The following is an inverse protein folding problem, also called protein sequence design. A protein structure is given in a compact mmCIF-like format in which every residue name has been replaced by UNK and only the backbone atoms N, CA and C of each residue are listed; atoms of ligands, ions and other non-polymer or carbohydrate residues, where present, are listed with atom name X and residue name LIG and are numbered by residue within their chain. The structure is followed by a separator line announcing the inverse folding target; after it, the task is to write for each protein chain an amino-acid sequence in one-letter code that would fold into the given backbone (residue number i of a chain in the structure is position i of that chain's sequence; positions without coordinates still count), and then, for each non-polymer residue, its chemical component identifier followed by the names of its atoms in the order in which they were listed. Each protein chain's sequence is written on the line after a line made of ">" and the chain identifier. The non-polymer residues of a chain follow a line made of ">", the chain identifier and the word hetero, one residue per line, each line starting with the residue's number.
data_IF_786894493870
#
_entry.id   IF_786894493870
#
_cell.length_a   1.000
_cell.length_b   1.000
_cell.length_c   1.000
_cell.angle_alpha   90.00
_cell.angle_beta   90.00
_cell.angle_gamma   90.00
#
_symmetry.space_group_name_H-M   'P 1'
#
loop_
_entity.id
_entity.type
_entity.pdbx_description
1 polymer ?
#
# COMPACT_ATOMS: atom_id res chain seq x y z
N UNK A 1 -11.97 20.65 4.89
CA UNK A 1 -13.07 19.21 5.24
C UNK A 1 -14.03 18.92 4.26
N UNK A 2 -13.91 17.69 3.72
CA UNK A 2 -15.41 17.52 2.74
C UNK A 2 -16.85 17.83 3.04
N UNK A 3 -17.04 17.99 4.41
CA UNK A 3 -18.26 17.80 4.84
C UNK A 3 -19.28 16.90 4.73
N UNK A 4 -18.62 16.01 4.25
CA UNK A 4 -19.10 14.54 4.09
C UNK A 4 -17.96 13.39 4.34
N UNK A 5 -18.62 12.16 5.31
CA UNK A 5 -17.92 11.21 5.24
C UNK A 5 -17.68 10.62 3.55
N UNK A 6 -15.80 10.24 3.83
CA UNK A 6 -15.44 9.32 2.47
C UNK A 6 -15.70 8.22 2.24
N UNK A 7 -16.41 7.68 1.40
CA UNK A 7 -16.81 6.22 1.33
C UNK A 7 -15.61 5.43 0.88
N UNK A 8 -15.36 4.29 1.25
CA UNK A 8 -14.42 3.64 0.93
C UNK A 8 -14.90 2.12 0.81
N UNK A 9 -15.76 1.53 0.25
CA UNK A 9 -17.04 1.38 -0.45
C UNK A 9 -15.99 -0.39 0.62
N UNK A 10 -15.17 -1.31 -0.31
CA UNK A 10 -14.73 -2.46 -0.02
C UNK A 10 -13.27 -2.41 0.34
N UNK A 11 -13.06 -1.41 0.01
CA UNK A 11 -11.71 -0.98 -0.60
C UNK A 11 -10.53 -0.74 1.10
N UNK A 12 -10.49 -2.12 1.84
CA UNK A 12 -9.35 -1.92 2.83
C UNK A 12 -7.58 -1.68 2.60
N UNK A 13 -7.11 -1.19 1.91
CA UNK A 13 -5.82 -0.77 0.87
C UNK A 13 -6.27 0.80 0.90
N UNK A 14 -7.53 0.84 0.46
CA UNK A 14 -7.72 2.54 0.17
C UNK A 14 -7.71 3.18 1.91
N UNK A 15 -8.91 2.76 2.07
CA UNK A 15 -8.82 3.00 3.71
C UNK A 15 -7.84 3.34 4.86
N UNK A 16 -6.81 2.22 4.30
CA UNK A 16 -5.70 2.48 5.29
C UNK A 16 -4.51 3.10 4.85
N UNK A 17 -4.39 3.35 3.43
CA UNK A 17 -3.22 4.13 2.43
C UNK A 17 -4.33 5.66 3.10
N UNK A 18 -4.87 5.58 2.37
CA UNK A 18 -5.72 7.14 2.77
C UNK A 18 -5.83 7.70 3.59
N UNK A 19 -5.99 6.89 5.06
CA UNK A 19 -5.80 7.60 6.87
C UNK A 19 -4.38 8.11 6.92
N UNK A 20 -3.35 7.43 6.13
CA UNK A 20 -2.28 8.08 6.34
C UNK A 20 -1.76 9.13 5.32
N UNK A 21 -2.55 9.50 4.37
CA UNK A 21 -2.25 10.75 3.76
C UNK A 21 -2.65 11.84 4.32
N UNK A 22 -4.08 11.65 5.41
CA UNK A 22 -5.77 12.00 5.15
C UNK A 22 -4.92 13.16 6.74
N UNK A 23 -4.19 11.59 7.87
CA UNK A 23 -3.44 12.30 8.83
C UNK A 23 -2.59 13.84 9.07
N UNK A 24 -2.10 13.32 7.53
CA UNK A 24 -0.83 15.01 7.24
C UNK A 24 -1.18 16.07 7.38
N UNK A 25 -2.74 16.32 6.92
CA UNK A 25 -3.75 17.00 6.25
C UNK A 25 -3.73 18.28 7.81
N UNK A 26 -2.81 18.62 7.91
CA UNK A 26 -3.08 19.76 9.34
C UNK A 26 -4.19 20.34 9.31
N UNK A 27 -4.82 20.41 10.27
CA UNK A 27 -5.94 21.46 11.17
C UNK A 27 -7.52 21.12 9.90
N UNK A 28 -7.01 19.81 9.43
CA UNK A 28 -8.36 19.10 8.44
C UNK A 28 -9.03 18.32 9.57
N UNK A 29 -10.75 17.81 9.24
CA UNK A 29 -11.05 17.14 9.71
C UNK A 29 -11.61 16.21 8.90
N UNK A 30 -11.48 14.64 8.84
CA UNK A 30 -11.98 13.81 7.69
C UNK A 30 -13.04 12.32 8.95
N UNK A 31 -14.09 11.86 8.06
CA UNK A 31 -14.53 10.21 8.18
C UNK A 31 -14.34 9.49 7.02
N UNK A 32 -13.91 8.86 7.51
CA UNK A 32 -13.89 7.39 6.94
C UNK A 32 -14.73 6.46 7.48
N UNK A 33 -15.36 5.99 6.05
CA UNK A 33 -16.60 4.92 6.24
C UNK A 33 -16.40 3.73 4.87
N UNK A 34 -17.44 2.81 4.98
CA UNK A 34 -16.88 1.53 3.95
C UNK A 34 -18.32 0.72 4.33
N UNK A 35 -18.09 -0.09 3.67
CA UNK A 35 -19.36 -1.74 3.55
C UNK A 35 -19.02 -2.12 4.82
N UNK A 36 -19.75 -3.12 5.12
CA UNK A 36 -20.37 -3.76 6.29
C UNK A 36 -19.30 -4.78 6.61
N UNK A 37 -18.54 -5.54 5.13
CA UNK A 37 -17.22 -6.14 5.51
C UNK A 37 -16.16 -5.29 5.46
N UNK A 38 -15.94 -4.04 5.26
CA UNK A 38 -14.63 -3.10 5.10
C UNK A 38 -15.05 -2.52 7.50
N UNK A 39 -16.19 -2.38 7.15
CA UNK A 39 -16.45 -2.14 8.70
C UNK A 39 -16.14 -3.07 9.69
N UNK A 40 -16.31 -4.28 9.79
CA UNK A 40 -16.05 -5.45 10.42
C UNK A 40 -14.58 -5.57 10.50
N UNK A 41 -13.42 -4.88 9.55
CA UNK A 41 -12.00 -5.22 9.56
C UNK A 41 -11.37 -4.13 10.78
N UNK A 42 -10.64 -4.62 11.52
CA UNK A 42 -9.65 -3.96 12.14
C UNK A 42 -9.05 -3.19 11.90
N UNK A 43 -8.85 -1.46 12.04
CA UNK A 43 -8.16 -0.73 12.07
C UNK A 43 -6.84 -0.29 12.77
N UNK A 44 -6.60 -1.01 14.18
CA UNK A 44 -5.78 -0.96 14.68
C UNK A 44 -4.06 -0.84 14.79
N UNK A 45 -4.50 -1.63 13.67
CA UNK A 45 -2.61 -1.88 12.71
C UNK A 45 -2.24 -0.52 12.52
N UNK A 46 -2.91 0.12 11.88
CA UNK A 46 -2.80 1.66 11.28
C UNK A 46 -2.95 2.69 11.78
N UNK A 47 -3.87 2.57 13.00
CA UNK A 47 -3.99 3.56 13.58
C UNK A 47 -3.13 4.15 15.07
N UNK A 48 -2.64 3.14 15.29
CA UNK A 48 -1.60 3.16 16.53
C UNK A 48 -0.42 3.62 15.51
N UNK A 49 0.24 3.47 15.12
CA UNK A 49 1.83 4.02 14.48
C UNK A 49 1.33 5.53 13.70
N UNK A 50 0.06 5.61 13.48
CA UNK A 50 0.28 6.77 13.35
C UNK A 50 -0.63 7.51 14.15
N UNK A 51 -1.09 7.35 14.96
CA UNK A 51 -1.23 8.06 16.58
C UNK A 51 0.23 8.18 17.35
N UNK A 52 1.09 7.42 17.37
CA UNK A 52 2.35 7.55 17.71
C UNK A 52 3.58 8.68 16.68
N UNK A 53 2.86 9.00 15.65
CA UNK A 53 3.46 9.85 14.78
C UNK A 53 2.46 11.50 15.49
N UNK A 54 1.42 11.14 16.08
CA UNK A 54 0.33 12.47 16.70
C UNK A 54 -0.78 12.82 15.56
N UNK A 55 -1.18 12.00 15.08
CA UNK A 55 -2.68 12.09 14.56
C UNK A 55 -3.78 11.51 15.51
N UNK A 56 -4.56 12.35 15.30
CA UNK A 56 -5.85 12.60 16.32
C UNK A 56 -6.33 11.76 14.96
N UNK A 57 -6.82 10.33 16.21
CA UNK A 57 -7.76 8.95 15.33
C UNK A 57 -8.48 8.32 16.49
N UNK A 58 -9.81 8.31 15.82
CA UNK A 58 -11.08 7.95 16.91
C UNK A 58 -11.89 6.66 15.82
N UNK A 59 -12.36 5.84 16.73
CA UNK A 59 -12.78 4.65 15.60
C UNK A 59 -13.93 3.73 16.83
N UNK A 60 -14.97 3.53 16.04
CA UNK A 60 -15.47 3.00 16.35
C UNK A 60 -15.05 1.38 17.20
N UNK A 61 -14.77 1.44 18.43
CA UNK A 61 -14.15 -0.05 19.24
C UNK A 61 -13.21 -1.01 18.34
N UNK A 62 -12.22 0.15 17.95
CA UNK A 62 -10.76 -0.38 16.38
C UNK A 62 -11.15 -0.63 15.30
N UNK A 63 -12.84 -0.04 14.86
CA UNK A 63 -12.62 -0.29 13.41
C UNK A 63 -13.30 0.92 12.75
N UNK A 64 -14.32 0.74 11.87
CA UNK A 64 -14.50 1.96 11.00
C UNK A 64 -16.04 2.07 11.51
N UNK A 65 -17.13 3.61 11.54
CA UNK A 65 -16.17 4.69 10.99
C UNK A 65 -15.18 5.00 11.53
N UNK A 66 -13.75 5.83 10.90
CA UNK A 66 -12.70 6.11 11.46
C UNK A 66 -12.92 7.56 11.46
N UNK A 67 -12.73 8.26 12.27
CA UNK A 67 -12.50 9.80 12.53
C UNK A 67 -11.42 10.35 12.78
N UNK A 68 -10.63 11.29 11.46
CA UNK A 68 -9.13 11.66 11.24
C UNK A 68 -9.19 13.34 11.85
N UNK A 69 -8.75 13.85 12.83
CA UNK A 69 -8.27 14.81 13.16
C UNK A 69 -6.78 14.91 12.82
N UNK A 70 -6.38 15.81 11.52
CA UNK A 70 -5.63 15.95 11.34
C UNK A 70 -4.60 16.76 11.99
N UNK A 71 -3.03 16.34 12.65
CA UNK A 71 -2.64 17.17 13.61
C UNK A 71 -0.89 17.47 12.51
N UNK A 72 -0.32 18.84 13.20
CA UNK A 72 1.57 18.33 12.31
C UNK A 72 2.25 17.01 13.16
N UNK A 73 2.72 15.70 12.00
CA UNK A 73 3.17 14.79 12.40
C UNK A 73 4.61 15.27 12.83
N UNK A 74 4.67 14.03 13.83
CA UNK A 74 6.46 13.92 13.69
C UNK A 74 6.78 12.23 13.12
N UNK A 75 8.24 12.35 12.84
CA UNK A 75 8.51 11.30 12.24
C UNK A 75 9.04 10.12 13.48
N UNK A 76 8.83 8.89 13.50
CA UNK A 76 9.20 7.66 14.09
C UNK A 76 10.13 7.03 13.37
N UNK A 77 10.66 5.88 14.18
CA UNK A 77 10.92 4.05 13.64
C UNK A 77 10.06 3.81 14.54
N UNK A 78 9.32 2.64 13.08
CA UNK A 78 8.14 1.81 13.83
C UNK A 78 8.73 0.35 13.08
N UNK A 79 8.42 -0.38 13.99
CA UNK A 79 8.80 -1.81 14.34
C UNK A 79 7.70 -2.60 13.45
N UNK A 80 7.28 -2.85 12.75
CA UNK A 80 6.00 -4.18 12.14
C UNK A 80 5.99 -5.21 13.28
N UNK A 81 4.89 -5.03 14.30
CA UNK A 81 4.57 -6.95 14.53
C UNK A 81 4.32 -7.34 13.68
N UNK A 82 3.54 -7.31 12.44
CA UNK A 82 3.64 -8.52 11.19
C UNK A 82 4.03 -8.23 9.94
N UNK A 83 4.12 -8.30 9.43
CA UNK A 83 4.59 -8.01 8.03
C UNK A 83 3.31 -7.83 6.80
N UNK A 84 3.06 -6.23 6.62
CA UNK A 84 2.05 -5.56 6.16
C UNK A 84 2.17 -4.62 5.52
N UNK A 85 2.48 -4.77 4.11
CA UNK A 85 2.84 -3.96 2.45
C UNK A 85 1.68 -2.32 3.50
N UNK A 86 0.53 -2.83 3.90
CA UNK A 86 -0.32 -1.46 3.95
C UNK A 86 -0.49 -0.53 5.04
N UNK A 87 0.28 -1.46 6.20
CA UNK A 87 0.77 -0.35 7.43
C UNK A 87 2.01 0.13 7.03
N UNK A 88 3.21 -0.29 6.62
CA UNK A 88 4.34 0.03 5.58
C UNK A 88 3.83 1.58 5.34
N UNK A 89 2.99 1.15 4.16
CA UNK A 89 2.65 2.23 3.35
C UNK A 89 2.15 3.52 4.02
N UNK A 90 1.18 2.95 4.65
CA UNK A 90 0.24 4.21 5.75
C UNK A 90 1.17 4.79 6.18
N UNK A 91 2.33 4.48 6.89
CA UNK A 91 3.31 4.97 7.68
C UNK A 91 4.36 5.70 6.70
N UNK A 92 4.43 5.87 5.51
CA UNK A 92 5.69 6.27 4.93
C UNK A 92 4.32 7.68 4.44
N UNK A 93 3.43 7.21 3.49
CA UNK A 93 2.49 8.35 3.17
C UNK A 93 2.81 9.49 4.69
N UNK A 94 2.20 9.45 5.61
CA UNK A 94 2.18 9.94 6.58
C UNK A 94 3.31 10.67 7.04
N UNK A 95 5.00 9.58 6.82
CA UNK A 95 6.23 10.29 6.98
C UNK A 95 6.39 11.29 6.04
N UNK A 96 5.90 11.21 4.69
CA UNK A 96 5.89 12.46 3.98
C UNK A 96 5.76 14.18 4.40
N UNK A 97 4.55 14.37 5.16
CA UNK A 97 4.08 15.50 6.56
C UNK A 97 5.19 15.27 7.73
N UNK A 98 5.79 14.60 7.85
CA UNK A 98 6.64 14.37 9.13
C UNK A 98 7.39 16.01 9.58
N UNK A 99 8.06 16.18 10.13
CA UNK A 99 8.99 16.83 11.00
C UNK A 99 10.80 15.54 11.10
N UNK A 100 11.05 15.52 9.65
CA UNK A 100 12.24 14.00 9.60
C UNK A 100 11.90 12.80 9.50
N UNK A 101 12.97 12.25 9.10
CA UNK A 101 12.66 10.80 8.57
C UNK A 101 11.94 9.79 9.30
N UNK A 102 10.96 9.16 8.91
CA UNK A 102 10.28 8.56 9.19
C UNK A 102 10.65 6.78 8.70
N UNK A 103 10.98 6.16 9.60
CA UNK A 103 11.76 4.83 9.36
C UNK A 103 10.64 3.30 9.82
N UNK A 104 10.53 2.72 8.76
CA UNK A 104 9.85 1.40 8.94
C UNK A 104 10.86 0.46 8.63
N UNK A 105 10.61 -0.82 10.01
CA UNK A 105 11.41 -1.46 10.20
C UNK A 105 10.10 -2.99 9.75
N UNK A 106 10.74 -3.65 9.10
CA UNK A 106 9.80 -4.82 8.55
C UNK A 106 10.21 -6.21 8.82
N UNK A 107 10.55 -7.00 9.63
CA UNK A 107 10.34 -8.28 10.01
C UNK A 107 10.57 -9.50 9.19
N UNK A 108 9.91 -9.24 7.62
CA UNK A 108 10.07 -9.52 6.37
C UNK A 108 9.42 -8.59 5.33
N UNK A 109 10.56 -9.08 4.69
CA UNK A 109 10.33 -7.81 3.48
C UNK A 109 8.63 -7.74 2.71
N UNK A 110 8.07 -6.99 2.70
CA UNK A 110 6.40 -6.68 1.82
C UNK A 110 6.64 -6.38 0.66
N UNK A 111 5.48 -6.18 0.18
CA UNK A 111 5.41 -5.46 -1.43
C UNK A 111 5.74 -4.17 -0.74
N UNK A 112 6.62 -3.60 -2.23
CA UNK A 112 7.44 -2.16 -2.33
C UNK A 112 6.52 -1.15 -3.02
N UNK A 113 5.50 -1.12 -3.63
CA UNK A 113 4.87 -0.10 -4.64
C UNK A 113 4.85 0.82 -4.03
N UNK A 114 4.52 1.61 -3.08
CA UNK A 114 4.53 2.35 -2.89
C UNK A 114 5.86 2.79 -2.65
N UNK A 115 7.18 2.43 -2.05
CA UNK A 115 8.10 3.18 -2.45
C UNK A 115 9.24 3.57 -3.56
N UNK A 116 8.51 2.39 -4.19
CA UNK A 116 8.75 2.64 -6.16
C UNK A 116 7.82 3.76 -6.19
N UNK A 117 6.96 4.04 -6.32
CA UNK A 117 5.92 5.24 -6.73
C UNK A 117 6.36 6.32 -5.89
N UNK A 118 6.84 6.67 -4.56
CA UNK A 118 7.51 7.76 -3.83
C UNK A 118 8.97 8.09 -4.80
N UNK A 119 9.70 7.02 -5.06
CA UNK A 119 10.69 7.24 -5.76
C UNK A 119 10.97 7.89 -6.96
N UNK A 120 9.76 7.49 -7.91
CA UNK A 120 9.42 7.70 -9.56
C UNK A 120 8.78 9.42 -8.99
N UNK A 121 8.19 9.70 -7.81
CA UNK A 121 7.42 10.96 -7.36
C UNK A 121 8.65 12.32 -6.73
N UNK A 122 9.71 11.62 -7.17
CA UNK A 122 10.90 12.42 -6.66
C UNK A 122 11.30 12.18 -4.99
N UNK A 123 10.66 11.12 -4.67
CA UNK A 123 10.81 11.43 -2.59
C UNK A 123 12.48 10.57 -2.42
N UNK A 124 13.14 10.99 -1.90
CA UNK A 124 14.06 10.37 -1.32
C UNK A 124 13.52 9.49 -0.39
N UNK A 125 13.91 7.64 -0.85
CA UNK A 125 13.66 6.97 -0.27
C UNK A 125 14.76 6.04 0.10
N UNK A 126 15.42 5.62 1.44
CA UNK A 126 16.15 4.70 1.58
C UNK A 126 15.93 2.95 2.12
N UNK A 127 16.31 2.29 1.35
CA UNK A 127 16.32 0.66 1.68
C UNK A 127 17.42 0.43 2.39
N UNK A 128 17.25 -0.52 3.26
CA UNK A 128 18.56 -1.45 3.94
C UNK A 128 17.35 -2.73 3.81
N UNK A 129 18.60 -3.89 4.43
CA UNK A 129 17.42 -4.92 4.25
C UNK A 129 16.59 -5.63 4.94
N UNK A 130 16.31 -4.86 6.22
CA UNK A 130 15.18 -4.94 6.95
C UNK A 130 13.88 -3.68 7.37
N UNK A 131 14.84 -2.56 6.58
CA UNK A 131 13.81 -1.05 6.87
C UNK A 131 13.79 -0.14 6.06
N UNK A 132 12.82 0.70 5.94
CA UNK A 132 12.71 1.69 4.55
C UNK A 132 12.29 3.11 5.45
N UNK A 133 13.12 4.07 4.81
CA UNK A 133 13.24 5.16 5.51
C UNK A 133 12.52 6.23 4.06
N UNK A 134 11.72 7.11 4.86
CA UNK A 134 11.03 8.29 3.76
C UNK A 134 11.38 9.65 4.22
N UNK A 135 12.30 10.16 3.54
CA UNK A 135 11.97 11.52 3.80
C UNK A 135 11.46 13.04 3.49
N UNK A 136 10.64 13.66 4.33
CA UNK A 136 9.65 14.44 3.99
C UNK A 136 9.48 15.38 2.56
N UNK A 137 8.28 15.32 1.61
CA UNK A 137 8.25 16.03 0.92
C UNK A 137 7.23 17.18 0.53
N UNK A 138 7.65 18.42 0.57
CA UNK A 138 6.30 19.26 0.27
C UNK A 138 5.69 19.30 -0.87
N UNK A 139 6.69 18.55 -2.07
CA UNK A 139 6.21 17.81 -3.70
C UNK A 139 6.27 16.89 -3.97
N UNK A 140 5.16 15.84 -4.74
CA UNK A 140 5.32 14.97 -5.45
C UNK A 140 4.69 15.17 -6.75
N UNK A 141 6.28 15.29 -7.33
CA UNK A 141 5.95 15.12 -9.31
C UNK A 141 5.78 13.71 -9.96
N UNK A 142 4.75 13.53 -10.00
CA UNK A 142 4.48 12.52 -10.90
C UNK A 142 3.67 12.86 -12.53
N UNK A 143 4.22 12.20 -13.17
CA UNK A 143 3.86 12.13 -14.30
C UNK A 143 2.58 11.63 -15.33
N UNK A 144 2.57 10.96 -15.90
CA UNK A 144 1.30 9.86 -16.73
C UNK A 144 1.29 8.45 -16.26
N UNK A 145 0.80 8.11 -15.39
CA UNK A 145 0.86 6.54 -14.47
C UNK A 145 0.07 5.74 -15.66
N UNK A 146 0.83 4.82 -16.15
CA UNK A 146 -0.09 4.17 -16.53
C UNK A 146 -0.27 2.74 -15.37
N UNK A 147 -1.31 2.59 -15.12
CA UNK A 147 -1.63 1.62 -13.57
C UNK A 147 -2.04 0.12 -14.22
N UNK A 148 -0.83 -1.01 -14.15
CA UNK A 148 -1.04 -2.04 -14.36
C UNK A 148 -2.41 -3.02 -14.27
N UNK A 149 -2.47 -3.76 -14.79
CA UNK A 149 -3.11 -4.80 -14.29
C UNK A 149 -2.79 -5.55 -12.78
N UNK A 150 -4.07 -6.27 -11.99
CA UNK A 150 -3.95 -6.57 -10.90
C UNK A 150 -3.34 -8.12 -11.21
N UNK A 151 -1.95 -8.47 -10.80
CA UNK A 151 -1.57 -9.65 -10.56
C UNK A 151 -2.15 -11.27 -9.79
N UNK A 152 -2.86 -10.56 -8.82
CA UNK A 152 -3.85 -11.35 -8.10
C UNK A 152 -4.89 -11.95 -8.55
N UNK A 153 -5.62 -11.27 -9.83
CA UNK A 153 -6.58 -10.81 -10.23
C UNK A 153 -6.27 -11.74 -11.59
N UNK A 154 -5.04 -11.99 -12.18
CA UNK A 154 -4.59 -12.86 -12.99
C UNK A 154 -4.63 -14.21 -12.84
N UNK A 155 -3.81 -14.09 -11.02
CA UNK A 155 -3.46 -15.78 -10.68
C UNK A 155 -4.47 -16.47 -11.61
N UNK A 156 -5.78 -16.52 -11.20
CA UNK A 156 -6.96 -17.76 -11.18
C UNK A 156 -6.87 -17.93 -12.87
N UNK A 157 -6.70 -17.18 -13.96
CA UNK A 157 -6.55 -17.68 -14.86
C UNK A 157 -5.53 -18.28 -15.78
N UNK A 158 -4.27 -17.92 -14.80
CA UNK A 158 -3.03 -18.49 -14.55
C UNK A 158 -2.88 -19.90 -14.70
N UNK A 159 -3.79 -20.23 -13.20
CA UNK A 159 -3.87 -21.49 -12.86
C UNK A 159 -4.56 -22.59 -13.91
N UNK A 160 -5.43 -21.79 -13.68
CA UNK A 160 -6.73 -22.50 -14.98
C UNK A 160 -5.98 -22.76 -16.44
N UNK A 161 -5.01 -22.13 -16.96
CA UNK A 161 -4.64 -22.49 -18.20
C UNK A 161 -3.31 -23.50 -18.04
N UNK A 162 -2.92 -23.84 -16.68
CA UNK A 162 -1.84 -24.67 -16.33
C UNK A 162 -2.49 -26.13 -16.38
N UNK A 163 -3.85 -25.80 -16.02
CA UNK A 163 -4.08 -27.26 -15.79
C UNK A 163 -5.03 -27.94 -16.93
N UNK A 164 -5.79 -27.13 -17.76
CA UNK A 164 -6.60 -27.75 -18.77
C UNK A 164 -5.62 -27.94 -20.25
N UNK A 165 -5.27 -29.23 -20.25
CA UNK A 165 -4.40 -29.35 -21.34
C UNK A 165 -4.99 -28.49 -22.96
N UNK A 166 -3.76 -28.26 -23.49
CA UNK A 166 -3.64 -27.49 -25.18
C UNK A 166 -4.59 -26.24 -24.51
N UNK A 167 -4.78 -25.54 -23.25
CA UNK A 167 -4.87 -24.14 -23.34
C UNK A 167 -3.40 -23.41 -23.46
N UNK A 168 -4.09 -21.94 -23.95
CA UNK A 168 -3.67 -21.21 -24.65
C UNK A 168 -3.93 -19.73 -23.91
N UNK A 169 -2.95 -18.85 -22.92
CA UNK A 169 -3.84 -17.75 -22.52
C UNK A 169 -2.34 -16.95 -22.54
N UNK A 170 -2.92 -15.90 -23.01
CA UNK A 170 -2.37 -14.36 -23.11
C UNK A 170 -2.79 -13.21 -22.46
N UNK A 171 -2.32 -13.17 -21.56
CA UNK A 171 -2.32 -12.10 -20.92
C UNK A 171 -1.39 -10.36 -21.03
N UNK A 172 -2.14 -9.07 -20.64
CA UNK A 172 -1.31 -7.94 -21.39
C UNK A 172 -1.51 -7.37 -20.30
N UNK A 173 -0.22 -6.54 -19.96
CA UNK A 173 -0.23 -5.34 -18.89
C UNK A 173 -0.17 -6.12 -17.21
N UNK A 174 0.08 -6.75 -17.33
CA UNK A 174 0.00 -7.13 -15.83
C UNK A 174 1.41 -6.80 -14.76
N UNK A 175 0.98 -6.54 -14.01
CA UNK A 175 2.23 -6.48 -12.42
C UNK A 175 3.04 -7.27 -12.45
N UNK A 176 4.13 -7.43 -12.59
CA UNK A 176 5.08 -7.92 -12.63
C UNK A 176 6.08 -7.79 -11.39
N UNK A 177 5.88 -7.44 -10.56
CA UNK A 177 6.90 -6.78 -9.21
C UNK A 177 7.08 -8.15 -8.50
N UNK A 178 8.57 -8.85 -8.59
CA UNK A 178 8.81 -9.71 -7.93
C UNK A 178 8.11 -10.25 -6.38
N UNK A 179 7.96 -9.53 -5.47
CA UNK A 179 7.15 -9.46 -4.41
C UNK A 179 5.45 -9.77 -4.60
N UNK A 180 5.19 -9.98 -5.74
CA UNK A 180 4.20 -10.31 -5.93
C UNK A 180 4.05 -11.50 -6.81
N UNK A 181 4.92 -11.97 -7.72
CA UNK A 181 4.82 -12.90 -8.81
C UNK A 181 5.23 -14.62 -8.33
N UNK A 182 5.58 -14.64 -7.03
CA UNK A 182 6.07 -16.20 -6.36
C UNK A 182 5.06 -17.20 -6.98
N UNK A 183 3.59 -17.10 -7.33
CA UNK A 183 3.32 -18.21 -7.83
C UNK A 183 3.84 -18.57 -9.40
N UNK A 184 4.19 -18.04 -10.11
CA UNK A 184 4.91 -18.05 -11.51
C UNK A 184 5.74 -19.30 -11.35
N UNK A 185 6.51 -18.81 -10.37
CA UNK A 185 7.57 -20.00 -10.24
C UNK A 185 7.61 -21.60 -9.26
N UNK A 186 6.16 -21.59 -8.38
CA UNK A 186 5.88 -22.25 -8.05
C UNK A 186 4.85 -23.07 -9.32
N UNK A 187 4.03 -22.86 -10.27
CA UNK A 187 3.45 -23.22 -11.56
C UNK A 187 4.65 -24.04 -12.18
N UNK A 188 5.78 -22.94 -12.76
CA UNK A 188 6.86 -23.37 -13.63
C UNK A 188 7.37 -24.76 -12.72
N UNK A 189 7.74 -24.64 -11.52
CA UNK A 189 8.31 -26.34 -10.64
C UNK A 189 7.02 -27.35 -10.76
N UNK A 190 5.54 -27.48 -10.93
CA UNK A 190 4.82 -27.92 -11.02
C UNK A 190 4.90 -28.45 -12.57
N UNK A 191 5.61 -28.44 -13.37
CA UNK A 191 5.18 -28.53 -15.08
C UNK A 191 4.90 -27.33 -15.68
N UNK A 192 4.42 -26.34 -15.36
CA UNK A 192 3.70 -25.03 -16.06
C UNK A 192 4.36 -24.76 -17.17
N UNK A 193 3.99 -24.71 -18.12
CA UNK A 193 4.60 -23.94 -19.32
C UNK A 193 4.34 -22.40 -19.64
N UNK A 194 5.08 -21.42 -18.89
CA UNK A 194 4.99 -19.84 -18.71
C UNK A 194 5.67 -19.37 -19.26
N UNK A 195 5.21 -18.14 -19.74
CA UNK A 195 6.66 -17.17 -20.65
C UNK A 195 6.43 -15.86 -20.64
N UNK A 196 7.14 -15.11 -19.85
CA UNK A 196 7.09 -13.94 -19.49
C UNK A 196 8.06 -12.83 -20.55
N UNK A 197 7.13 -11.98 -21.52
CA UNK A 197 8.04 -11.47 -22.61
C UNK A 197 7.53 -9.89 -22.65
N UNK A 198 8.63 -9.29 -23.02
CA UNK A 198 7.80 -7.71 -23.44
C UNK A 198 7.74 -7.07 -21.94
N UNK A 199 8.64 -7.25 -21.13
CA UNK A 199 8.71 -6.72 -20.15
C UNK A 199 9.60 -5.02 -19.94
N UNK A 200 8.47 -4.60 -19.46
CA UNK A 200 8.70 -2.90 -19.34
C UNK A 200 8.88 -2.33 -17.69
N UNK A 201 9.22 -1.13 -17.41
CA UNK A 201 9.04 -1.01 -16.20
C UNK A 201 8.77 0.70 -16.63
N UNK A 202 7.64 0.78 -15.84
CA UNK A 202 6.59 1.76 -15.68
C UNK A 202 7.06 2.47 -14.78
N UNK A 203 6.59 4.30 -14.27
CA UNK A 203 6.92 5.11 -13.30
C UNK A 203 8.36 5.36 -13.02
N UNK A 204 9.69 4.87 -13.91
CA UNK A 204 10.78 5.59 -13.18
C UNK A 204 11.87 5.08 -14.38
#
# INVERSE_FOLDING_TARGET
>A
SPGRPIDCANAGTLVRLLTGILAGQNGQQFELTGDASLSARPMKRVTEPLSRMGAGLETDDGHLPLGIDARPLRSITYELPVASAQVKSAILLAGLYAKGETTVVEPTPTRDHTELMLEAAGVTITRRASSVTVQPAERLELGEIEVPGDFSSAAPFIIAATMLPGSELHIHGVNLNPRRTGLLTILERMGGRITVYNRRRIGG
#
